data_IF_193459688259
#
_entry.id   IF_193459688259
#
_cell.length_a   1.000
_cell.length_b   1.000
_cell.length_c   1.000
_cell.angle_alpha   90.00
_cell.angle_beta   90.00
_cell.angle_gamma   90.00
#
_symmetry.space_group_name_H-M   'P 1'
#
loop_
_entity.id
_entity.type
_entity.pdbx_description
1 polymer ?
#
# COMPACT_ATOMS: atom_id res chain seq x y z
N UNK A 1 -11.05 -2.90 -0.03
CA UNK A 1 -9.81 -2.21 0.47
C UNK A 1 -9.17 -3.15 1.51
N UNK A 2 -8.19 -3.80 1.90
CA UNK A 2 -7.08 -3.96 3.18
C UNK A 2 -5.87 -3.43 2.85
N UNK A 3 -5.98 -2.48 4.36
CA UNK A 3 -4.49 -2.13 4.72
C UNK A 3 -3.82 -2.96 5.63
N UNK A 4 -2.66 -3.38 5.06
CA UNK A 4 -1.81 -4.82 5.63
C UNK A 4 -0.78 -3.84 5.99
N UNK A 5 0.07 -3.91 7.26
CA UNK A 5 1.30 -3.74 7.51
C UNK A 5 2.08 -5.31 7.13
N UNK A 6 3.39 -4.64 6.30
CA UNK A 6 4.69 -5.93 5.93
C UNK A 6 5.43 -5.28 6.12
N UNK A 7 6.81 -6.25 7.09
CA UNK A 7 8.35 -6.19 7.36
C UNK A 7 8.55 -6.07 5.91
N UNK A 8 9.58 -4.94 5.80
CA UNK A 8 10.21 -5.41 4.48
C UNK A 8 12.22 -5.94 5.19
N UNK A 9 11.95 -6.14 6.65
CA UNK A 9 13.11 -6.61 6.83
C UNK A 9 12.85 -8.16 6.64
N UNK A 10 13.64 -8.83 6.29
CA UNK A 10 14.06 -10.53 6.43
C UNK A 10 14.06 -11.30 7.75
N UNK A 11 12.80 -11.96 8.23
CA UNK A 11 12.63 -12.30 9.33
C UNK A 11 14.16 -13.79 9.24
N UNK A 12 14.22 -14.39 8.21
CA UNK A 12 15.14 -15.58 8.24
C UNK A 12 16.41 -15.16 7.62
N UNK A 13 17.58 -14.90 7.86
CA UNK A 13 18.89 -14.96 6.65
C UNK A 13 18.94 -16.07 6.25
N UNK A 14 19.38 -15.58 5.11
CA UNK A 14 19.94 -16.62 3.99
C UNK A 14 21.28 -17.33 4.99
N UNK A 15 21.43 -18.84 4.45
CA UNK A 15 21.99 -19.47 4.74
C UNK A 15 23.32 -19.33 4.05
N UNK A 16 24.44 -19.00 4.16
CA UNK A 16 25.84 -18.78 3.53
C UNK A 16 26.56 -19.50 3.62
N UNK A 17 27.37 -19.81 2.96
CA UNK A 17 28.40 -20.89 2.66
C UNK A 17 29.62 -20.52 2.58
N UNK A 18 30.80 -20.32 3.41
CA UNK A 18 31.91 -19.29 4.32
C UNK A 18 33.09 -20.42 4.32
N UNK A 19 34.21 -20.04 4.01
CA UNK A 19 35.65 -20.26 4.12
C UNK A 19 35.77 -21.33 5.69
N UNK A 20 36.15 -22.32 6.08
CA UNK A 20 35.75 -23.07 7.36
C UNK A 20 37.02 -21.85 7.91
N UNK A 21 36.54 -21.46 8.85
CA UNK A 21 37.27 -20.54 10.08
C UNK A 21 37.16 -19.32 9.88
N UNK A 22 36.55 -19.00 8.79
CA UNK A 22 35.65 -17.28 8.47
C UNK A 22 35.04 -16.62 9.71
N UNK A 23 35.23 -15.96 10.55
CA UNK A 23 34.03 -15.74 11.36
C UNK A 23 32.89 -13.89 11.23
N UNK A 24 34.13 -13.62 10.08
CA UNK A 24 33.33 -12.57 9.79
C UNK A 24 32.44 -12.88 8.24
N UNK A 25 30.53 -13.47 8.67
CA UNK A 25 30.23 -13.54 7.85
C UNK A 25 28.79 -12.49 8.30
N UNK A 26 28.60 -11.46 7.53
CA UNK A 26 27.98 -10.31 7.47
C UNK A 26 26.51 -11.40 7.05
N UNK A 27 25.10 -10.34 7.19
CA UNK A 27 23.63 -10.08 6.48
C UNK A 27 23.68 -8.93 6.46
N UNK A 28 23.34 -8.91 5.54
CA UNK A 28 22.87 -7.28 5.24
C UNK A 28 21.36 -7.20 5.53
N UNK A 29 21.30 -7.13 6.75
CA UNK A 29 19.80 -6.31 7.35
C UNK A 29 19.53 -4.85 6.98
N UNK A 30 18.17 -4.33 6.52
CA UNK A 30 17.89 -3.61 6.39
C UNK A 30 17.57 -2.50 7.79
N UNK A 31 18.13 -1.32 7.52
CA UNK A 31 17.92 -0.07 9.47
C UNK A 31 16.60 -0.25 9.16
N UNK A 32 15.60 -0.72 8.57
CA UNK A 32 14.29 -0.16 8.84
C UNK A 32 13.61 -1.78 9.82
N UNK A 33 13.97 -2.30 10.43
CA UNK A 33 14.11 -3.40 11.32
C UNK A 33 13.42 -2.85 12.44
N UNK A 34 11.83 -3.36 12.11
CA UNK A 34 10.97 -2.48 13.83
C UNK A 34 9.82 -1.41 12.81
N UNK A 35 10.24 -1.37 11.76
CA UNK A 35 9.39 -0.38 10.86
C UNK A 35 8.64 -0.92 9.93
N UNK A 36 7.24 -1.04 9.57
CA UNK A 36 6.88 -1.97 9.16
C UNK A 36 6.01 -0.48 7.90
N UNK A 37 6.25 -1.27 7.12
CA UNK A 37 5.71 -0.99 5.48
C UNK A 37 4.29 -1.10 5.34
N UNK A 38 2.91 -0.10 4.93
CA UNK A 38 1.81 -0.60 4.99
C UNK A 38 1.40 -0.48 3.32
N UNK A 39 0.97 -1.12 3.26
CA UNK A 39 0.43 -1.99 1.52
C UNK A 39 -1.13 -2.00 1.37
N UNK A 40 -1.64 -1.21 0.84
CA UNK A 40 -3.07 -0.85 0.68
C UNK A 40 -3.34 -1.32 -0.58
N UNK A 41 -4.19 -2.81 -0.60
CA UNK A 41 -4.34 -3.90 -1.93
C UNK A 41 -5.83 -3.80 -2.00
N UNK A 42 -6.77 -4.16 -3.40
CA UNK A 42 -7.72 -4.06 -4.07
C UNK A 42 -7.80 -5.19 -4.43
N UNK A 43 -8.90 -5.87 -4.17
CA UNK A 43 -9.07 -7.26 -4.99
C UNK A 43 -10.75 -7.33 -5.32
N UNK A 44 -11.15 -7.91 -6.64
CA UNK A 44 -12.77 -8.14 -7.20
C UNK A 44 -12.60 -9.84 -6.59
N UNK A 45 -14.15 -9.93 -6.76
CA UNK A 45 -14.52 -11.46 -6.78
C UNK A 45 -13.65 -12.41 -7.85
N UNK A 46 -13.67 -12.01 -8.59
CA UNK A 46 -12.60 -12.82 -10.15
C UNK A 46 -10.85 -12.74 -9.89
N UNK A 47 -10.51 -12.44 -8.76
CA UNK A 47 -9.01 -12.68 -8.39
C UNK A 47 -8.40 -11.31 -8.95
N UNK A 48 -9.04 -10.47 -9.67
CA UNK A 48 -8.20 -9.14 -10.74
C UNK A 48 -7.89 -8.38 -9.50
N UNK A 49 -6.74 -7.46 -9.03
CA UNK A 49 -6.25 -6.68 -8.67
C UNK A 49 -6.11 -5.21 -9.13
N UNK A 50 -5.96 -4.37 -8.22
CA UNK A 50 -5.09 -3.06 -8.19
C UNK A 50 -4.49 -3.30 -8.03
N UNK A 51 -2.84 -2.54 -8.70
CA UNK A 51 -1.48 -2.42 -8.50
C UNK A 51 -1.47 -2.15 -7.18
N UNK A 52 -0.79 -2.47 -6.27
CA UNK A 52 -1.03 -1.93 -4.74
C UNK A 52 -0.40 -0.45 -4.38
N UNK A 53 -0.97 0.20 -3.79
CA UNK A 53 -0.04 1.53 -3.08
C UNK A 53 1.15 0.87 -1.86
N UNK A 54 1.70 1.18 -1.83
CA UNK A 54 3.16 1.11 -0.89
C UNK A 54 3.67 2.46 -0.19
N UNK A 55 3.14 2.42 1.25
CA UNK A 55 3.06 3.42 1.88
C UNK A 55 4.61 2.70 2.67
N UNK A 56 5.54 4.02 2.76
CA UNK A 56 6.77 4.15 3.91
C UNK A 56 6.87 4.68 5.04
N UNK A 57 7.11 4.18 6.03
CA UNK A 57 7.01 5.48 7.45
C UNK A 57 8.62 6.39 7.21
N UNK A 58 8.08 7.20 6.52
CA UNK A 58 9.62 8.24 6.22
C UNK A 58 9.23 9.79 6.31
N UNK A 59 9.99 10.61 6.17
CA UNK A 59 9.55 12.32 5.88
C UNK A 59 10.71 12.51 5.02
N UNK A 60 11.30 11.79 4.06
CA UNK A 60 12.01 11.99 2.99
C UNK A 60 11.85 11.22 2.01
N UNK A 61 11.99 11.34 0.63
CA UNK A 61 11.99 10.88 -0.60
C UNK A 61 13.37 10.03 -0.99
N UNK A 62 12.88 8.87 -1.19
CA UNK A 62 13.88 8.47 -2.02
C UNK A 62 13.86 7.70 -2.92
N UNK A 63 14.05 7.75 -3.80
CA UNK A 63 13.51 7.33 -5.55
C UNK A 63 14.16 5.47 -5.51
N UNK A 64 14.93 4.90 -4.56
CA UNK A 64 15.02 4.08 -4.72
C UNK A 64 13.63 3.09 -3.52
N UNK A 65 13.00 3.62 -2.98
CA UNK A 65 11.59 3.28 -2.71
C UNK A 65 10.98 2.58 -3.42
N UNK A 66 11.33 2.76 -4.97
CA UNK A 66 10.45 2.20 -6.20
C UNK A 66 10.72 1.19 -6.29
N UNK A 67 12.31 0.37 -6.42
CA UNK A 67 13.05 -0.29 -6.68
C UNK A 67 12.61 -1.52 -6.47
N UNK A 68 12.20 -2.71 -7.10
CA UNK A 68 11.84 -4.00 -7.23
C UNK A 68 9.70 -3.66 -6.62
N UNK A 69 9.84 -2.72 -6.75
CA UNK A 69 8.07 -2.35 -6.20
C UNK A 69 7.22 -3.33 -7.80
N UNK A 70 5.91 -3.92 -7.77
CA UNK A 70 5.23 -4.52 -8.75
C UNK A 70 4.53 -3.54 -9.73
N UNK A 71 4.78 -3.81 -11.30
CA UNK A 71 4.27 -2.51 -12.20
C UNK A 71 3.27 -2.09 -11.88
N UNK A 72 2.98 -0.70 -12.02
CA UNK A 72 2.22 0.43 -11.48
C UNK A 72 1.28 0.61 -10.15
N UNK A 73 2.46 -0.08 -9.34
CA UNK A 73 2.29 0.14 -7.88
C UNK A 73 2.71 1.46 -7.65
N UNK A 74 1.52 2.37 -6.88
CA UNK A 74 1.89 3.63 -6.35
C UNK A 74 3.26 3.74 -4.74
N UNK A 75 4.34 4.18 -5.28
CA UNK A 75 5.22 4.12 -3.99
C UNK A 75 5.11 5.28 -3.16
N UNK A 76 4.12 5.59 -1.76
CA UNK A 76 4.60 7.21 -1.32
C UNK A 76 4.83 6.62 -0.06
N UNK A 77 5.26 7.85 0.72
CA UNK A 77 5.72 8.39 1.99
C UNK A 77 4.58 8.87 3.39
N UNK A 78 4.80 8.43 3.92
CA UNK A 78 4.13 9.11 5.28
C UNK A 78 5.16 9.62 6.52
N UNK A 79 4.78 10.22 7.34
CA UNK A 79 5.58 10.36 8.79
C UNK A 79 5.52 9.35 9.80
N UNK A 80 3.94 9.21 9.64
CA UNK A 80 3.57 7.68 10.67
C UNK A 80 3.89 6.22 10.01
N UNK A 81 3.79 6.43 8.37
CA UNK A 81 3.34 4.77 8.25
C UNK A 81 2.17 4.21 7.63
N UNK A 82 1.28 5.13 8.05
CA UNK A 82 -0.24 4.48 7.92
C UNK A 82 -0.69 5.74 6.73
N UNK A 83 -1.98 4.73 6.31
CA UNK A 83 -2.83 6.07 5.25
C UNK A 83 -3.24 6.82 6.26
N UNK A 84 -3.66 8.44 5.21
CA UNK A 84 -3.99 9.22 5.95
C UNK A 84 -5.20 9.57 4.94
N UNK A 85 -5.83 10.42 5.40
CA UNK A 85 -6.95 10.95 4.32
C UNK A 85 -6.56 11.61 3.12
N UNK A 86 -5.69 12.23 3.02
CA UNK A 86 -5.35 12.63 1.36
C UNK A 86 -4.65 11.44 0.53
N UNK A 87 -3.34 10.75 1.44
CA UNK A 87 -3.52 9.16 0.52
C UNK A 87 -4.33 8.29 0.03
N UNK A 88 -5.36 8.60 1.13
CA UNK A 88 -6.68 7.94 0.56
C UNK A 88 -7.40 8.09 -0.62
N UNK A 89 -7.15 9.64 -0.96
CA UNK A 89 -7.60 10.26 -1.87
C UNK A 89 -6.63 9.64 -2.92
N UNK A 90 -5.24 9.96 -2.83
CA UNK A 90 -4.42 9.67 -3.96
C UNK A 90 -4.65 8.25 -4.67
N UNK A 91 -5.06 7.28 -3.92
CA UNK A 91 -5.43 6.39 -3.86
C UNK A 91 -6.71 5.66 -4.58
N UNK A 92 -7.33 6.64 -4.22
CA UNK A 92 -8.78 6.68 -4.90
C UNK A 92 -8.61 6.84 -6.14
N UNK A 93 -7.88 8.16 -7.10
CA UNK A 93 -7.82 8.35 -8.19
C UNK A 93 -6.90 7.26 -8.77
N UNK A 94 -5.79 6.96 -8.08
CA UNK A 94 -5.15 5.40 -8.66
C UNK A 94 -5.85 4.39 -8.61
N UNK A 95 -7.02 4.05 -8.41
CA UNK A 95 -8.29 3.18 -8.20
C UNK A 95 -8.91 3.23 -9.27
N UNK A 96 -9.51 4.64 -9.54
CA UNK A 96 -9.82 4.60 -10.93
C UNK A 96 -8.74 4.56 -12.23
N UNK A 97 -8.03 5.01 -12.14
CA UNK A 97 -6.88 5.03 -13.58
C UNK A 97 -6.87 3.11 -13.96
N UNK A 98 -7.05 2.41 -12.86
CA UNK A 98 -7.00 1.02 -13.55
C UNK A 98 -8.11 0.51 -13.20
N UNK A 99 -9.12 0.98 -13.37
CA UNK A 99 -10.32 0.32 -13.24
C UNK A 99 -11.61 1.60 -13.95
N UNK A 100 -11.77 0.57 -15.15
CA UNK A 100 -13.48 1.83 -15.36
C UNK A 100 -14.74 1.39 -15.06
N UNK A 101 -14.61 2.86 -14.08
CA UNK A 101 -15.46 3.34 -13.09
C UNK A 101 -16.28 4.67 -14.02
N UNK A 102 -17.33 4.69 -14.13
CA UNK A 102 -18.08 5.87 -14.40
C UNK A 102 -19.83 5.54 -13.91
N UNK A 103 -20.70 6.80 -13.80
CA UNK A 103 -21.92 6.49 -13.49
C UNK A 103 -22.64 5.72 -13.73
N UNK A 104 -22.40 4.94 -15.15
CA UNK A 104 -23.23 4.26 -16.17
C UNK A 104 -23.19 2.52 -15.06
N UNK A 105 -21.81 2.63 -15.01
CA UNK A 105 -20.97 1.15 -14.59
C UNK A 105 -20.15 1.53 -12.99
N UNK A 106 -21.33 1.41 -12.21
CA UNK A 106 -20.78 1.73 -10.79
C UNK A 106 -20.16 0.55 -10.04
N UNK A 107 -19.50 0.66 -9.05
CA UNK A 107 -18.41 0.06 -8.46
C UNK A 107 -19.12 -0.06 -7.25
N UNK A 108 -18.81 -1.44 -6.52
CA UNK A 108 -18.96 -1.35 -5.02
C UNK A 108 -17.55 -1.08 -4.28
N UNK A 109 -16.85 -0.79 -3.35
CA UNK A 109 -15.74 -0.68 -2.96
C UNK A 109 -16.13 -0.72 -1.58
N UNK A 110 -15.51 -1.83 -0.89
CA UNK A 110 -15.67 -2.48 0.63
C UNK A 110 -14.81 -1.90 0.96
N UNK A 111 -14.64 -1.43 2.02
CA UNK A 111 -13.93 -0.90 3.22
C UNK A 111 -13.58 -1.20 4.77
N UNK A 112 -11.88 -1.61 5.02
CA UNK A 112 -12.16 -1.85 6.12
C UNK A 112 -12.62 -0.83 7.29
N UNK A 113 -13.42 -1.00 8.43
CA UNK A 113 -13.78 0.22 8.91
C UNK A 113 -12.88 0.96 9.62
N UNK A 114 -11.86 1.09 9.09
CA UNK A 114 -11.08 2.69 9.80
C UNK A 114 -11.82 3.66 9.31
N UNK A 115 -11.18 4.70 9.99
CA UNK A 115 -12.18 5.75 10.05
C UNK A 115 -11.56 7.05 9.47
N UNK A 116 -10.16 6.71 8.80
CA UNK A 116 -9.50 7.64 7.50
C UNK A 116 -10.33 7.33 5.80
N UNK A 117 -11.16 6.28 5.99
CA UNK A 117 -11.90 5.97 4.68
C UNK A 117 -13.74 7.05 5.21
N UNK A 118 -13.94 7.16 6.15
CA UNK A 118 -15.08 7.81 6.41
C UNK A 118 -15.01 9.37 6.73
N UNK A 119 -13.86 10.10 7.04
CA UNK A 119 -13.78 11.58 7.83
C UNK A 119 -13.74 12.26 6.85
N UNK A 120 -13.31 11.83 5.21
CA UNK A 120 -12.49 12.87 4.11
C UNK A 120 -13.62 13.01 3.20
N UNK A 121 -14.21 14.77 3.05
CA UNK A 121 -15.43 14.90 2.39
C UNK A 121 -14.91 15.16 1.24
N UNK A 122 -13.50 15.37 0.42
CA UNK A 122 -13.21 15.20 -0.88
C UNK A 122 -12.83 13.77 -1.41
N UNK A 123 -12.93 12.76 -0.66
CA UNK A 123 -12.79 11.34 -1.15
C UNK A 123 -14.12 11.50 -1.52
N UNK A 124 -15.48 11.23 -0.35
CA UNK A 124 -16.99 11.25 -0.56
C UNK A 124 -17.37 11.53 -1.98
N UNK A 125 -16.99 13.19 -2.17
CA UNK A 125 -17.20 13.55 -3.60
C UNK A 125 -17.14 12.88 -4.45
N UNK A 126 -15.46 12.81 -4.66
CA UNK A 126 -14.59 12.05 -5.82
C UNK A 126 -15.12 10.78 -5.99
N UNK A 127 -15.27 9.66 -5.08
CA UNK A 127 -16.27 8.62 -5.36
C UNK A 127 -17.47 8.58 -6.27
N UNK A 128 -18.76 9.58 -5.49
CA UNK A 128 -19.47 10.17 -6.23
C UNK A 128 -19.91 10.25 -7.65
N UNK A 129 -18.59 11.16 -7.94
CA UNK A 129 -18.56 11.68 -9.21
C UNK A 129 -18.47 10.70 -10.20
N UNK A 130 -17.37 9.32 -9.61
CA UNK A 130 -16.67 8.32 -10.60
C UNK A 130 -17.41 7.19 -10.61
N UNK A 131 -18.82 7.36 -9.85
CA UNK A 131 -19.75 6.45 -9.67
C UNK A 131 -19.58 4.98 -8.52
N UNK A 132 -18.41 5.24 -7.66
CA UNK A 132 -18.17 4.59 -6.41
C UNK A 132 -18.60 4.54 -5.34
N UNK A 133 -19.22 3.46 -4.92
CA UNK A 133 -20.12 3.28 -3.74
C UNK A 133 -19.26 2.75 -2.85
N UNK A 134 -19.08 3.56 -1.99
CA UNK A 134 -18.39 3.44 -0.59
C UNK A 134 -19.07 2.34 0.35
N UNK A 135 -18.46 1.36 0.89
CA UNK A 135 -19.29 0.61 2.03
C UNK A 135 -18.08 0.39 2.91
N UNK A 136 -18.46 0.58 4.34
CA UNK A 136 -17.73 0.38 4.99
C UNK A 136 -18.40 -0.30 6.10
N UNK A 137 -17.18 -1.78 6.02
CA UNK A 137 -17.94 -3.05 7.28
C UNK A 137 -17.51 -2.46 8.86
N UNK A 138 -18.34 -3.48 9.39
CA UNK A 138 -18.73 -3.08 11.15
C UNK A 138 -16.76 -3.06 11.92
#
# INVERSE_FOLDING_TARGET
IFCGRFSTVQKRPQKIVGLKGKRQVGTITSGERGVNTTMVVCVNAAGVYVPPMIIFKRKRWNDDLKVGAPSGSLVTISDTGYINSELFLEWLRHFTSHINVSKNKKVLLLLDGHTTHSKNLEAVEFAREHGIILLQLP
#
